data_IF_421782669538
#
_entry.id   IF_421782669538
#
_cell.length_a   1.000
_cell.length_b   1.000
_cell.length_c   1.000
_cell.angle_alpha   90.00
_cell.angle_beta   90.00
_cell.angle_gamma   90.00
#
_symmetry.space_group_name_H-M   'P 1'
#
loop_
_entity.id
_entity.type
_entity.pdbx_description
1 polymer ?
#
# COMPACT_ATOMS: atom_id res chain seq x y z
N UNK A 1 12.63 -21.30 1.19
CA UNK A 1 11.55 -21.03 1.67
C UNK A 1 11.41 -19.32 1.06
N UNK A 2 12.16 -18.80 1.70
CA UNK A 2 11.90 -16.90 1.22
C UNK A 2 11.89 -16.37 0.43
N UNK A 3 12.52 -17.09 -0.99
CA UNK A 3 12.20 -16.69 -2.49
C UNK A 3 10.51 -17.40 -2.55
N UNK A 4 9.76 -18.20 -2.12
CA UNK A 4 8.59 -18.38 -2.66
C UNK A 4 7.91 -17.38 -2.06
N UNK A 5 7.96 -16.81 -0.76
CA UNK A 5 6.80 -15.89 0.10
C UNK A 5 7.07 -14.60 -0.65
N UNK A 6 8.41 -14.45 -1.13
CA UNK A 6 8.76 -12.74 -1.65
C UNK A 6 7.94 -12.95 -3.13
N UNK A 7 8.29 -13.96 -3.49
CA UNK A 7 7.19 -14.39 -4.69
C UNK A 7 5.91 -14.07 -5.31
N UNK A 8 5.40 -14.60 -3.98
CA UNK A 8 3.77 -14.64 -4.19
C UNK A 8 3.10 -13.36 -3.33
N UNK A 9 4.27 -12.27 -2.38
CA UNK A 9 3.62 -11.15 -2.27
C UNK A 9 3.99 -9.80 -2.95
N UNK A 10 4.85 -10.42 -4.26
CA UNK A 10 5.36 -9.43 -5.42
C UNK A 10 4.22 -9.61 -6.85
N UNK A 11 3.77 -10.91 -6.52
CA UNK A 11 2.92 -11.20 -7.83
C UNK A 11 1.62 -9.82 -8.17
N UNK A 12 1.16 -9.94 -9.13
CA UNK A 12 0.16 -9.65 -9.07
C UNK A 12 -1.51 -10.00 -8.52
N UNK A 13 -2.19 -10.08 -7.85
CA UNK A 13 -3.74 -9.98 -7.49
C UNK A 13 -4.65 -10.24 -8.43
N UNK A 14 -5.43 -11.32 -8.80
CA UNK A 14 -6.73 -11.28 -9.58
C UNK A 14 -7.30 -9.79 -9.31
N UNK A 15 -7.53 -9.52 -10.56
CA UNK A 15 -8.55 -8.18 -10.83
C UNK A 15 -9.73 -7.99 -9.55
N UNK A 16 -10.09 -8.91 -9.23
CA UNK A 16 -11.46 -9.07 -8.26
C UNK A 16 -10.57 -8.31 -6.89
N UNK A 17 -9.60 -8.13 -6.31
CA UNK A 17 -8.77 -8.21 -5.16
C UNK A 17 -8.29 -6.82 -5.55
N UNK A 18 -7.93 -6.22 -6.82
CA UNK A 18 -7.23 -4.93 -6.35
C UNK A 18 -7.75 -4.02 -5.91
N UNK A 19 -6.86 -3.09 -5.13
CA UNK A 19 -6.98 -1.88 -4.94
C UNK A 19 -7.10 -0.57 -5.33
N UNK A 20 -8.50 -0.30 -5.10
CA UNK A 20 -9.15 0.93 -5.61
C UNK A 20 -8.94 1.89 -4.78
N UNK A 21 -7.76 2.67 -5.54
CA UNK A 21 -6.89 3.70 -5.01
C UNK A 21 -7.91 4.99 -5.45
N UNK A 22 -8.34 5.34 -4.25
CA UNK A 22 -9.34 6.24 -4.79
C UNK A 22 -8.81 8.01 -3.88
N UNK A 23 -9.69 9.32 -4.45
CA UNK A 23 -9.64 10.66 -3.79
C UNK A 23 -10.68 11.11 -2.42
N UNK A 24 -11.85 9.78 -3.73
CA UNK A 24 -13.56 10.04 -2.13
C UNK A 24 -14.02 9.07 -2.94
N UNK A 25 -15.31 8.78 -2.44
CA UNK A 25 -16.14 8.17 -2.95
C UNK A 25 -16.51 7.81 -4.76
N UNK A 26 -16.07 8.78 -5.35
CA UNK A 26 -16.61 8.56 -6.63
C UNK A 26 -15.51 8.51 -7.47
N UNK A 27 -14.13 9.56 -7.07
CA UNK A 27 -12.89 9.40 -8.14
C UNK A 27 -11.92 8.29 -7.54
N UNK A 28 -11.65 7.61 -8.50
CA UNK A 28 -10.61 6.46 -8.57
C UNK A 28 -9.49 6.83 -9.36
N UNK A 29 -8.52 7.36 -8.87
CA UNK A 29 -6.82 7.16 -9.80
C UNK A 29 -6.39 6.22 -10.38
N UNK A 30 -6.49 4.99 -9.38
CA UNK A 30 -5.90 3.70 -9.99
C UNK A 30 -6.83 2.27 -9.65
N UNK A 31 -6.24 0.97 -10.39
CA UNK A 31 -6.76 -0.27 -9.78
C UNK A 31 -5.53 -0.74 -9.47
N UNK A 32 -4.64 -0.88 -8.01
CA UNK A 32 -3.61 -1.33 -7.96
C UNK A 32 -3.38 -3.05 -7.76
N UNK A 33 -2.70 -3.63 -8.64
CA UNK A 33 -2.67 -5.53 -7.85
C UNK A 33 -1.65 -5.78 -7.37
N UNK A 34 -0.61 -5.30 -7.38
CA UNK A 34 0.78 -5.60 -6.33
C UNK A 34 1.31 -4.27 -5.43
N UNK A 35 2.21 -4.58 -4.74
CA UNK A 35 2.29 -3.60 -3.66
C UNK A 35 3.84 -2.73 -4.62
N UNK A 36 4.52 -2.96 -6.16
CA UNK A 36 4.93 -2.25 -7.03
C UNK A 36 4.32 -1.17 -6.98
N UNK A 37 3.50 -1.86 -8.09
CA UNK A 37 2.06 -1.11 -8.26
C UNK A 37 1.50 -0.08 -7.74
N UNK A 38 1.48 -0.23 -6.30
CA UNK A 38 0.56 0.33 -5.14
C UNK A 38 2.34 1.75 -4.68
N UNK A 39 3.28 1.00 -4.63
CA UNK A 39 4.39 2.26 -4.27
C UNK A 39 4.56 3.23 -5.50
N UNK A 40 4.21 3.07 -6.81
CA UNK A 40 4.27 3.89 -8.06
C UNK A 40 3.63 4.95 -7.82
N UNK A 41 2.18 4.36 -7.84
CA UNK A 41 0.83 5.28 -7.98
C UNK A 41 0.38 5.86 -6.46
N UNK A 42 0.80 5.52 -5.77
CA UNK A 42 0.77 5.92 -4.14
C UNK A 42 1.78 7.37 -4.25
N UNK A 43 2.66 7.46 -5.20
CA UNK A 43 3.66 8.02 -5.14
C UNK A 43 3.38 9.27 -5.59
N UNK A 44 2.17 9.35 -7.40
CA UNK A 44 1.92 10.13 -8.41
C UNK A 44 0.66 10.62 -7.90
N UNK A 45 0.06 10.10 -6.60
CA UNK A 45 -1.65 10.27 -6.38
C UNK A 45 -1.41 11.73 -5.70
N UNK A 46 -2.31 12.88 -5.58
CA UNK A 46 -2.86 13.31 -4.71
C UNK A 46 -2.75 13.24 -2.96
N UNK A 47 -2.45 14.34 -2.49
CA UNK A 47 -2.65 13.58 -0.65
C UNK A 47 -4.35 13.52 -0.58
N UNK A 48 -4.94 13.93 -1.29
CA UNK A 48 -6.62 13.68 -0.97
C UNK A 48 -6.52 12.40 -0.99
N UNK A 49 -5.95 11.45 -1.84
CA UNK A 49 -5.90 9.40 -2.24
C UNK A 49 -5.75 9.06 -0.66
N UNK A 50 -4.22 9.34 0.01
CA UNK A 50 -4.15 9.24 1.62
C UNK A 50 -4.84 9.82 2.48
N UNK A 51 -5.32 10.96 2.17
CA UNK A 51 -6.68 10.91 3.22
C UNK A 51 -8.09 10.36 3.04
N UNK A 52 -8.31 9.94 1.87
CA UNK A 52 -9.67 9.20 1.85
C UNK A 52 -9.19 7.59 2.64
N UNK A 53 -8.39 7.03 2.24
CA UNK A 53 -7.60 5.82 2.76
C UNK A 53 -7.28 5.33 4.69
N UNK A 54 -7.02 7.06 4.93
CA UNK A 54 -6.72 6.64 6.21
C UNK A 54 -7.09 7.48 7.39
N UNK A 55 -8.55 7.59 6.92
CA UNK A 55 -9.83 8.31 7.91
C UNK A 55 -9.94 7.66 8.65
N UNK A 56 -10.53 8.23 9.73
CA UNK A 56 -11.84 7.40 10.69
C UNK A 56 -10.73 6.27 11.46
N UNK A 57 -9.56 6.82 11.93
CA UNK A 57 -8.56 5.22 12.62
C UNK A 57 -8.68 4.50 11.72
N UNK A 58 -8.89 4.31 10.39
CA UNK A 58 -8.74 3.02 9.45
C UNK A 58 -7.37 3.40 8.72
N UNK A 59 -7.17 2.45 8.25
CA UNK A 59 -5.60 2.16 7.19
C UNK A 59 -5.75 1.32 6.12
N UNK A 60 -6.53 1.60 4.98
CA UNK A 60 -7.05 0.86 4.51
C UNK A 60 -6.01 0.44 3.53
N UNK A 61 -4.95 0.81 3.14
CA UNK A 61 -3.63 0.45 3.18
C UNK A 61 -2.74 -0.55 3.26
N UNK A 62 -3.07 -0.89 4.85
CA UNK A 62 -2.56 -2.10 5.85
C UNK A 62 -3.61 -2.76 5.66
N UNK A 63 -4.74 -2.59 5.82
CA UNK A 63 -5.80 -3.99 5.66
C UNK A 63 -5.92 -4.84 4.15
N UNK A 64 -5.68 -4.05 3.43
CA UNK A 64 -5.11 -4.27 1.77
C UNK A 64 -4.40 -5.49 1.60
N UNK A 65 -2.89 -4.76 2.42
CA UNK A 65 -1.52 -5.61 2.37
C UNK A 65 -1.65 -6.65 3.20
N UNK A 66 -2.48 -6.79 4.19
CA UNK A 66 -2.33 -7.66 5.35
C UNK A 66 -3.34 -8.98 4.76
N UNK A 67 -4.86 -8.19 4.04
CA UNK A 67 -5.72 -9.61 3.75
C UNK A 67 -5.47 -10.21 2.65
N UNK A 68 -4.99 -9.56 1.07
CA UNK A 68 -5.10 -9.64 -0.02
C UNK A 68 -3.69 -9.86 -0.37
N UNK A 69 -2.68 -9.09 -0.23
CA UNK A 69 -1.21 -9.49 -0.23
C UNK A 69 -0.75 -10.58 0.35
N UNK A 70 -1.27 -10.24 1.61
CA UNK A 70 -0.62 -10.96 3.01
C UNK A 70 0.54 -11.07 3.35
N UNK A 71 1.12 -9.43 3.42
CA UNK A 71 2.11 -9.77 3.84
C UNK A 71 2.10 -8.49 5.47
N UNK A 72 1.65 -9.35 7.09
CA UNK A 72 1.44 -9.34 8.20
C UNK A 72 2.83 -8.13 8.70
N UNK A 73 3.52 -8.41 8.05
CA UNK A 73 4.85 -7.60 8.23
C UNK A 73 4.92 -6.01 8.46
N UNK A 74 4.41 -5.52 6.47
CA UNK A 74 4.34 -4.60 6.08
C UNK A 74 3.38 -4.07 6.69
N UNK A 75 1.73 -4.55 6.97
CA UNK A 75 0.84 -3.85 7.50
C UNK A 75 0.94 -3.43 8.76
N UNK A 76 1.38 -4.58 9.30
CA UNK A 76 1.87 -3.56 11.16
C UNK A 76 2.14 -2.65 10.95
N UNK A 77 3.42 -2.65 10.12
CA UNK A 77 4.73 -0.90 9.74
C UNK A 77 3.76 0.39 9.87
N UNK A 78 2.99 -0.13 8.32
CA UNK A 78 2.38 1.37 8.21
C UNK A 78 1.14 1.31 9.43
N UNK A 79 0.54 0.65 10.33
CA UNK A 79 -0.60 1.08 11.47
C UNK A 79 0.07 2.00 12.22
N UNK A 80 1.67 2.16 12.20
CA UNK A 80 2.73 2.28 13.21
C UNK A 80 3.02 3.78 12.24
N UNK A 81 3.11 4.52 11.29
CA UNK A 81 3.46 5.23 11.06
C UNK A 81 2.94 6.36 11.57
N UNK A 82 3.75 7.42 11.85
CA UNK A 82 3.38 8.64 12.13
C UNK A 82 4.10 9.66 11.47
N UNK A 83 3.04 11.15 11.20
CA UNK A 83 3.55 12.17 10.58
C UNK A 83 3.22 13.28 10.29
N UNK A 84 3.83 14.68 10.19
CA UNK A 84 3.54 15.91 10.56
C UNK A 84 2.10 16.14 10.00
N UNK A 85 2.39 15.99 8.46
CA UNK A 85 0.98 15.95 7.66
C UNK A 85 0.85 15.47 6.09
N UNK A 86 -0.15 15.02 5.37
CA UNK A 86 -0.53 14.25 4.76
C UNK A 86 0.97 13.67 3.36
N UNK A 87 1.64 14.79 3.03
CA UNK A 87 2.50 14.66 2.27
C UNK A 87 3.72 13.95 2.77
N UNK A 88 3.87 14.25 3.76
CA UNK A 88 4.98 13.31 4.71
C UNK A 88 4.50 11.93 4.88
N UNK A 89 3.01 11.92 5.34
CA UNK A 89 2.59 10.35 5.60
C UNK A 89 2.55 9.56 3.79
N UNK A 90 2.73 10.05 2.62
CA UNK A 90 2.14 9.21 1.56
C UNK A 90 3.68 9.04 1.20
N UNK A 91 4.86 9.88 1.72
CA UNK A 91 6.26 9.66 1.27
C UNK A 91 6.75 8.53 2.07
N UNK A 92 6.35 8.40 3.63
CA UNK A 92 6.52 7.28 4.18
C UNK A 92 5.77 5.83 4.74
N UNK A 93 4.79 6.13 4.00
CA UNK A 93 4.27 4.49 3.12
C UNK A 93 4.60 4.53 1.65
N UNK A 94 4.99 5.10 1.17
CA UNK A 94 5.43 4.68 -0.29
C UNK A 94 7.23 4.18 -0.35
N UNK A 95 7.73 4.67 0.90
CA UNK A 95 9.11 4.65 1.67
C UNK A 95 9.44 3.42 2.07
N UNK A 96 7.95 2.48 3.07
CA UNK A 96 7.99 1.64 3.86
C UNK A 96 7.69 0.53 2.63
N UNK A 97 7.05 0.44 2.18
CA UNK A 97 6.90 -0.39 0.59
C UNK A 97 7.65 -0.73 0.52
N UNK A 98 8.55 0.08 -0.67
CA UNK A 98 9.55 0.06 -1.46
C UNK A 98 11.06 -0.70 -0.78
N UNK A 99 10.72 -0.35 1.01
CA UNK A 99 11.35 -1.00 1.57
C UNK A 99 11.52 -2.46 2.32
N UNK A 100 10.47 -2.61 1.94
CA UNK A 100 10.15 -3.92 2.28
C UNK A 100 9.90 -4.85 0.93
N UNK A 101 9.76 -4.30 -0.61
CA UNK A 101 10.00 -5.06 -2.03
C UNK A 101 11.56 -5.30 -1.70
N UNK A 102 12.51 -4.06 -1.19
CA UNK A 102 14.33 -4.75 -1.49
C UNK A 102 14.09 -5.82 -0.08
N UNK A 103 13.63 -5.94 0.71
CA UNK A 103 13.75 -7.04 1.90
C UNK A 103 13.41 -8.28 1.31
N UNK A 104 12.69 -8.41 0.42
CA UNK A 104 11.96 -9.60 0.19
C UNK A 104 12.52 -10.28 -1.60
N UNK A 105 13.42 -8.98 -1.79
CA UNK A 105 13.81 -9.69 -3.22
C UNK A 105 14.88 -10.05 -3.13
N UNK A 106 15.93 -9.72 -1.91
CA UNK A 106 17.34 -10.02 -1.42
C UNK A 106 17.26 -10.86 -1.40
#
# INVERSE_FOLDING_TARGET
MIKKLGRKILNKVEESKAFWLKTDHYNVVDRVRSLPELAKKLSQAPTSAVIHHLREGKNDFAQWIEDVIGDKVLAKRLRGIKAKNWEEMKNKIVKEINKRIKQITK
#
